data_IF_514587476021
#
_entry.id   IF_514587476021
#
_cell.length_a   1.000
_cell.length_b   1.000
_cell.length_c   1.000
_cell.angle_alpha   90.00
_cell.angle_beta   90.00
_cell.angle_gamma   90.00
#
_symmetry.space_group_name_H-M   'P 1'
#
loop_
_entity.id
_entity.type
_entity.pdbx_description
1 polymer ?
#
# COMPACT_ATOMS: atom_id res chain seq x y z
N UNK A 1 -9.35 -45.83 60.76
CA UNK A 1 -10.20 -45.99 60.31
C UNK A 1 -9.90 -45.87 58.89
N UNK A 2 -9.28 -46.50 57.88
CA UNK A 2 -9.15 -46.69 56.34
C UNK A 2 -9.89 -47.81 55.20
N UNK A 3 -9.67 -47.12 54.03
CA UNK A 3 -9.84 -48.23 52.69
C UNK A 3 -11.51 -48.58 52.25
N UNK A 4 -11.89 -47.83 51.39
CA UNK A 4 -11.76 -48.84 49.98
C UNK A 4 -12.66 -49.80 49.91
N UNK A 5 -13.27 -49.97 48.14
CA UNK A 5 -13.65 -48.77 46.83
C UNK A 5 -14.49 -49.63 45.76
N UNK A 6 -14.56 -49.31 44.96
CA UNK A 6 -15.41 -50.07 43.72
C UNK A 6 -16.57 -50.73 43.40
N UNK A 7 -17.63 -50.55 42.38
CA UNK A 7 -17.01 -50.73 40.69
C UNK A 7 -18.54 -50.17 40.02
N UNK A 8 -18.41 -49.14 38.74
CA UNK A 8 -18.59 -49.79 37.49
C UNK A 8 -19.77 -50.47 36.57
N UNK A 9 -20.14 -51.20 35.43
CA UNK A 9 -20.39 -50.23 34.57
C UNK A 9 -21.89 -50.58 33.61
N UNK A 10 -21.98 -49.71 32.32
CA UNK A 10 -22.52 -50.67 30.92
C UNK A 10 -24.23 -49.76 30.80
N UNK A 11 -24.44 -49.52 29.63
CA UNK A 11 -24.82 -48.80 28.59
C UNK A 11 -25.41 -49.81 27.32
N UNK A 12 -25.93 -49.43 26.68
CA UNK A 12 -25.58 -49.94 24.94
C UNK A 12 -27.12 -50.39 24.08
N UNK A 13 -27.82 -49.80 23.32
CA UNK A 13 -28.05 -49.77 22.02
C UNK A 13 -30.14 -49.91 21.35
N UNK A 14 -30.55 -49.15 20.03
CA UNK A 14 -30.94 -49.30 19.27
C UNK A 14 -32.01 -49.80 18.78
N UNK A 15 -33.06 -49.54 17.51
CA UNK A 15 -33.57 -49.68 17.05
C UNK A 15 -35.10 -49.00 16.23
N UNK A 16 -35.90 -48.97 15.27
CA UNK A 16 -35.58 -48.37 13.92
C UNK A 16 -37.10 -49.38 13.38
N UNK A 17 -37.19 -47.87 11.71
CA UNK A 17 -38.34 -48.50 10.67
C UNK A 17 -39.72 -48.11 11.25
N UNK A 18 -40.67 -47.68 10.35
CA UNK A 18 -40.98 -48.18 9.25
C UNK A 18 -41.51 -46.94 8.03
N UNK A 19 -42.13 -46.98 7.13
CA UNK A 19 -42.37 -45.92 5.98
C UNK A 19 -43.75 -45.72 5.44
N UNK A 20 -44.49 -45.21 5.55
CA UNK A 20 -45.59 -44.82 5.05
C UNK A 20 -46.04 -43.43 4.37
N UNK A 21 -47.14 -43.32 2.99
CA UNK A 21 -47.34 -42.00 2.51
C UNK A 21 -48.13 -41.07 2.86
N UNK A 22 -47.90 -39.45 2.33
CA UNK A 22 -48.86 -38.89 1.80
C UNK A 22 -49.69 -37.87 2.53
N UNK A 23 -49.71 -36.64 2.70
CA UNK A 23 -50.99 -35.62 2.07
C UNK A 23 -51.39 -35.21 3.71
N UNK A 24 -51.57 -34.34 4.02
CA UNK A 24 -52.67 -33.23 4.37
C UNK A 24 -51.59 -31.93 4.35
N UNK A 25 -52.24 -30.94 3.67
CA UNK A 25 -51.67 -29.44 3.94
C UNK A 25 -52.12 -28.88 4.51
N UNK A 26 -50.84 -28.06 5.69
CA UNK A 26 -50.93 -27.04 6.62
C UNK A 26 -50.30 -25.92 6.09
N UNK A 27 -50.59 -24.83 6.27
CA UNK A 27 -49.91 -23.74 5.63
C UNK A 27 -49.65 -23.15 7.21
N UNK A 28 -48.54 -23.36 7.29
CA UNK A 28 -47.53 -22.67 8.53
C UNK A 28 -47.19 -21.34 8.38
N UNK A 29 -47.23 -20.13 8.77
CA UNK A 29 -46.95 -18.64 8.40
C UNK A 29 -45.11 -19.19 8.86
N UNK A 30 -44.23 -19.60 8.27
CA UNK A 30 -42.79 -19.28 8.69
C UNK A 30 -42.50 -17.69 9.38
N UNK A 31 -41.97 -17.50 10.09
CA UNK A 31 -41.53 -16.34 10.47
C UNK A 31 -40.06 -16.10 9.75
N UNK A 32 -39.75 -15.59 8.69
CA UNK A 32 -38.08 -15.18 8.41
C UNK A 32 -37.38 -14.74 9.35
N UNK A 33 -37.08 -15.79 9.95
CA UNK A 33 -35.67 -15.92 10.73
C UNK A 33 -34.50 -15.23 10.20
N UNK A 34 -34.03 -13.98 10.16
CA UNK A 34 -33.24 -13.03 9.95
C UNK A 34 -31.55 -13.14 10.31
N UNK A 35 -30.70 -13.97 8.86
CA UNK A 35 -29.80 -14.44 9.71
C UNK A 35 -28.77 -13.59 10.02
N UNK A 36 -28.56 -14.24 10.93
CA UNK A 36 -27.25 -13.50 12.01
C UNK A 36 -26.41 -12.52 11.64
N UNK A 37 -26.37 -10.96 11.77
CA UNK A 37 -25.23 -10.22 11.26
C UNK A 37 -23.60 -10.12 11.67
N UNK A 38 -23.86 -11.36 12.32
CA UNK A 38 -21.71 -11.93 12.96
C UNK A 38 -21.56 -12.92 11.56
N UNK A 39 -21.62 -13.21 10.96
CA UNK A 39 -21.02 -13.51 9.62
C UNK A 39 -20.09 -12.43 9.25
N UNK A 40 -20.85 -11.93 8.59
CA UNK A 40 -20.05 -10.55 7.73
C UNK A 40 -19.05 -9.60 8.46
N UNK A 41 -19.23 -9.65 9.69
CA UNK A 41 -18.19 -9.06 10.53
C UNK A 41 -17.06 -10.13 11.12
N UNK A 42 -17.31 -10.80 11.27
CA UNK A 42 -15.99 -12.05 11.61
C UNK A 42 -15.39 -12.18 10.52
N UNK A 43 -15.64 -12.18 9.32
CA UNK A 43 -15.03 -12.50 7.63
C UNK A 43 -14.29 -11.33 7.79
N UNK A 44 -14.95 -9.96 7.83
CA UNK A 44 -14.33 -8.73 7.80
C UNK A 44 -12.81 -8.51 8.58
N UNK A 45 -13.23 -8.88 10.11
CA UNK A 45 -12.21 -8.89 11.17
C UNK A 45 -11.04 -9.82 10.87
N UNK A 46 -11.39 -10.85 10.66
CA UNK A 46 -10.27 -12.14 10.04
C UNK A 46 -9.74 -11.15 8.99
N UNK A 47 -10.27 -10.35 7.76
CA UNK A 47 -9.23 -9.45 7.01
C UNK A 47 -8.86 -9.01 7.21
N UNK A 48 -9.31 -7.83 8.24
CA UNK A 48 -8.41 -6.75 9.20
C UNK A 48 -7.12 -7.03 9.51
N UNK A 49 -7.36 -8.23 10.37
CA UNK A 49 -5.76 -8.82 10.98
C UNK A 49 -4.79 -9.50 9.57
N UNK A 50 -5.57 -10.10 9.01
CA UNK A 50 -4.58 -10.71 7.95
C UNK A 50 -3.45 -9.49 7.21
N UNK A 51 -4.31 -8.69 6.63
CA UNK A 51 -4.05 -7.20 5.60
C UNK A 51 -2.78 -6.12 7.17
N UNK A 52 -3.45 -6.47 8.38
CA UNK A 52 -2.82 -5.58 9.82
C UNK A 52 -0.97 -6.16 9.45
N UNK A 53 -1.22 -7.70 9.54
CA UNK A 53 0.07 -8.86 9.64
C UNK A 53 0.75 -8.61 8.47
N UNK A 54 0.46 -8.61 7.25
CA UNK A 54 1.34 -7.71 5.96
C UNK A 54 1.89 -6.52 6.30
N UNK A 55 1.17 -5.73 6.35
CA UNK A 55 1.44 -4.45 6.63
C UNK A 55 2.84 -4.46 8.03
N UNK A 56 2.28 -4.74 9.08
CA UNK A 56 3.50 -5.04 10.10
C UNK A 56 4.86 -5.94 9.64
N UNK A 57 4.72 -6.87 8.71
CA UNK A 57 5.38 -7.67 7.85
C UNK A 57 6.67 -6.53 6.97
N UNK A 58 6.11 -5.99 5.90
CA UNK A 58 6.72 -5.91 4.90
C UNK A 58 6.56 -4.23 4.73
N UNK A 59 5.91 -3.40 5.47
CA UNK A 59 5.75 -2.06 5.85
C UNK A 59 5.77 -1.48 7.00
N UNK A 60 6.61 -2.02 7.49
CA UNK A 60 6.59 -1.21 9.49
C UNK A 60 6.59 -0.22 9.51
N UNK A 61 7.20 1.01 8.85
CA UNK A 61 6.59 2.81 9.15
C UNK A 61 5.30 2.77 9.08
N UNK A 62 4.31 2.07 7.97
CA UNK A 62 3.46 2.53 7.81
C UNK A 62 2.11 1.90 9.42
N UNK A 63 2.72 0.57 9.48
CA UNK A 63 2.16 0.20 10.70
C UNK A 63 2.30 0.96 12.12
N UNK A 64 3.66 1.69 12.12
CA UNK A 64 3.65 2.53 13.38
C UNK A 64 2.94 3.70 13.05
N UNK A 65 2.57 4.34 11.67
CA UNK A 65 2.16 5.60 11.32
C UNK A 65 0.72 5.47 11.36
N UNK A 66 -0.05 3.88 11.67
CA UNK A 66 -1.57 4.08 11.45
C UNK A 66 -2.07 4.39 13.07
N UNK A 67 -1.70 4.93 13.97
CA UNK A 67 -2.43 5.20 15.38
C UNK A 67 -2.87 6.84 15.12
N UNK A 68 -1.75 7.15 13.71
CA UNK A 68 -2.45 9.59 13.00
C UNK A 68 -3.61 8.89 12.44
N UNK A 69 -3.91 7.66 11.81
CA UNK A 69 -5.27 7.38 10.42
C UNK A 69 -6.26 7.67 11.99
N UNK A 70 -7.23 8.53 11.21
CA UNK A 70 -8.80 8.62 12.18
C UNK A 70 -9.46 7.39 12.14
N UNK A 71 -10.20 6.69 12.89
CA UNK A 71 -10.35 5.68 13.20
C UNK A 71 -11.46 5.08 12.35
N UNK A 72 -12.39 6.32 11.57
CA UNK A 72 -13.34 5.57 10.79
C UNK A 72 -12.48 5.68 9.34
N UNK A 73 -10.91 5.60 8.95
CA UNK A 73 -10.32 5.70 8.03
C UNK A 73 -9.05 3.82 8.20
N UNK A 74 -9.37 3.52 9.37
CA UNK A 74 -8.22 2.79 9.79
C UNK A 74 -8.56 1.67 8.69
N UNK A 75 -9.45 1.13 8.19
CA UNK A 75 -9.51 0.01 7.46
C UNK A 75 -9.39 0.18 5.96
N UNK A 76 -9.61 1.30 5.78
CA UNK A 76 -9.29 2.21 4.56
C UNK A 76 -7.56 2.05 4.03
N UNK A 77 -7.01 2.92 5.33
CA UNK A 77 -5.61 2.80 5.25
C UNK A 77 -4.85 1.51 5.22
N UNK A 78 -5.13 0.58 6.07
CA UNK A 78 -5.04 -0.75 6.03
C UNK A 78 -4.72 -1.64 4.92
N UNK A 79 -6.43 -1.32 4.18
CA UNK A 79 -6.51 -2.10 3.18
C UNK A 79 -5.92 -1.37 1.67
N UNK A 80 -5.45 -0.26 1.80
CA UNK A 80 -4.83 0.09 0.88
C UNK A 80 -2.99 -0.42 1.19
N UNK A 81 -2.49 -0.03 2.48
CA UNK A 81 -1.45 -0.44 2.23
C UNK A 81 -0.55 -1.90 1.99
N UNK A 82 -1.88 -3.11 2.53
CA UNK A 82 -1.67 -4.26 2.30
C UNK A 82 -2.46 -3.97 0.88
N UNK A 83 -3.20 -4.13 0.04
CA UNK A 83 -2.83 -3.74 -1.82
C UNK A 83 -1.68 -3.62 -2.35
N UNK A 84 -1.31 -2.02 -1.94
CA UNK A 84 -0.09 -1.99 -2.42
C UNK A 84 1.23 -2.94 -2.30
N UNK A 85 1.55 -3.31 -1.32
CA UNK A 85 2.17 -4.35 -1.18
C UNK A 85 2.05 -5.83 -1.91
N UNK A 86 0.92 -6.10 -2.17
CA UNK A 86 0.20 -7.00 -2.93
C UNK A 86 0.89 -7.02 -4.21
N UNK A 87 1.00 -6.00 -5.17
CA UNK A 87 0.89 -5.06 -6.46
C UNK A 87 2.08 -5.14 -6.44
N UNK A 88 3.33 -4.58 -5.29
CA UNK A 88 4.53 -4.29 -5.90
C UNK A 88 5.98 -5.33 -5.05
N UNK A 89 4.64 -6.62 -4.61
CA UNK A 89 5.94 -7.63 -4.81
C UNK A 89 5.41 -8.30 -5.96
N UNK A 90 4.61 -7.98 -6.80
CA UNK A 90 4.48 -9.39 -8.22
C UNK A 90 5.76 -9.70 -8.05
N UNK A 91 6.60 -9.30 -8.70
CA UNK A 91 7.58 -9.20 -9.47
C UNK A 91 8.65 -10.26 -8.58
N UNK A 92 8.79 -9.78 -7.30
CA UNK A 92 9.34 -10.38 -6.50
C UNK A 92 9.08 -12.17 -6.15
N UNK A 93 7.38 -12.34 -6.82
CA UNK A 93 6.68 -13.48 -6.04
C UNK A 93 6.20 -14.51 -7.52
N UNK A 94 6.41 -14.24 -8.67
CA UNK A 94 6.86 -14.59 -9.90
C UNK A 94 7.37 -15.15 -10.71
N UNK A 95 7.87 -15.89 -11.24
CA UNK A 95 8.53 -16.44 -12.26
C UNK A 95 8.82 -16.21 -13.32
N UNK A 96 8.11 -15.63 -13.73
CA UNK A 96 8.28 -14.72 -15.27
C UNK A 96 7.10 -13.48 -15.38
N UNK A 97 7.68 -12.50 -16.29
CA UNK A 97 6.71 -10.93 -16.02
C UNK A 97 5.33 -11.39 -16.89
N UNK A 98 4.97 -12.35 -17.76
CA UNK A 98 4.06 -12.79 -17.71
C UNK A 98 3.08 -13.45 -16.57
N UNK A 99 3.31 -14.39 -15.89
CA UNK A 99 3.15 -14.83 -14.61
C UNK A 99 2.63 -13.45 -13.79
N UNK A 100 3.61 -12.75 -13.77
CA UNK A 100 3.35 -10.89 -12.82
C UNK A 100 1.96 -10.47 -13.21
N UNK A 101 1.84 -10.49 -15.13
CA UNK A 101 1.10 -9.84 -15.38
C UNK A 101 -0.30 -10.81 -15.68
N UNK A 102 -0.49 -11.71 -15.26
CA UNK A 102 -1.75 -12.84 -15.22
C UNK A 102 -2.08 -12.47 -13.81
N UNK A 103 -1.12 -11.93 -12.72
CA UNK A 103 -1.84 -12.12 -11.31
C UNK A 103 -2.22 -10.43 -11.06
N UNK A 104 -1.26 -9.29 -11.47
CA UNK A 104 -1.79 -7.83 -11.79
C UNK A 104 -3.30 -7.60 -12.08
N UNK A 105 -3.71 -8.79 -13.44
CA UNK A 105 -4.86 -8.77 -14.26
C UNK A 105 -5.81 -9.33 -13.42
N UNK A 106 -5.45 -10.16 -12.34
CA UNK A 106 -6.14 -10.91 -11.41
C UNK A 106 -6.70 -9.69 -9.78
N UNK A 107 -5.78 -9.39 -10.39
CA UNK A 107 -5.75 -7.87 -8.94
C UNK A 107 -6.83 -6.72 -9.24
N UNK A 108 -6.70 -6.80 -10.91
CA UNK A 108 -7.49 -5.52 -11.41
C UNK A 108 -8.97 -6.09 -10.70
N UNK A 109 -9.23 -7.24 -11.43
CA UNK A 109 -10.99 -8.13 -11.35
C UNK A 109 -11.15 -7.76 -9.54
N UNK A 110 -10.06 -8.23 -8.99
CA UNK A 110 -10.63 -8.09 -7.36
C UNK A 110 -10.90 -6.71 -6.44
N UNK A 111 -9.71 -5.81 -7.25
CA UNK A 111 -10.22 -4.33 -7.09
C UNK A 111 -11.62 -3.85 -7.29
N UNK A 112 -11.88 -4.40 -8.89
CA UNK A 112 -13.35 -3.91 -9.34
C UNK A 112 -14.53 -4.69 -9.09
N UNK A 113 -14.50 -6.13 -8.51
CA UNK A 113 -15.57 -6.47 -8.13
C UNK A 113 -15.81 -6.26 -6.54
N UNK A 114 -14.63 -6.14 -5.61
CA UNK A 114 -14.75 -5.11 -4.39
C UNK A 114 -15.04 -4.12 -4.21
N UNK A 115 -14.93 -3.02 -5.04
CA UNK A 115 -15.68 -1.51 -5.21
C UNK A 115 -17.03 -1.86 -5.89
N UNK A 116 -17.27 -2.95 -6.42
CA UNK A 116 -18.91 -3.12 -6.65
C UNK A 116 -19.76 -3.67 -5.97
N UNK A 117 -19.58 -3.85 -4.64
CA UNK A 117 -19.47 -4.71 -3.22
C UNK A 117 -19.47 -6.43 -3.79
N UNK A 118 -19.49 -7.01 -4.50
CA UNK A 118 -19.04 -8.45 -4.67
C UNK A 118 -17.63 -8.60 -4.66
N UNK A 119 -16.82 -8.59 -3.26
CA UNK A 119 -15.42 -9.30 -4.12
C UNK A 119 -15.30 -10.84 -3.52
N UNK A 120 -14.11 -11.10 -4.57
CA UNK A 120 -13.80 -12.30 -4.04
C UNK A 120 -13.35 -12.60 -2.74
N UNK A 121 -13.33 -14.47 -2.19
CA UNK A 121 -12.70 -14.83 -1.07
C UNK A 121 -11.35 -14.35 -1.13
N UNK A 122 -11.26 -13.38 -0.46
CA UNK A 122 -9.39 -12.83 -0.41
C UNK A 122 -9.51 -11.97 0.76
N UNK A 123 -8.78 -11.84 1.92
CA UNK A 123 -8.67 -10.47 2.45
C UNK A 123 -8.40 -9.68 2.34
N UNK A 124 -7.60 -9.21 1.61
CA UNK A 124 -7.21 -7.22 0.43
C UNK A 124 -8.74 -7.26 0.22
N UNK A 125 -9.49 -8.11 -0.60
CA UNK A 125 -10.53 -7.55 -1.33
C UNK A 125 -11.69 -7.32 -0.62
N UNK A 126 -12.26 -8.23 0.66
CA UNK A 126 -12.75 -7.63 1.36
C UNK A 126 -12.49 -7.11 2.53
N UNK A 127 -11.59 -6.65 2.70
CA UNK A 127 -11.17 -5.32 3.62
C UNK A 127 -11.13 -4.01 2.67
N UNK A 128 -11.19 -4.44 1.43
CA UNK A 128 -11.72 -3.11 0.49
C UNK A 128 -13.05 -2.89 -0.09
N UNK A 129 -13.91 -4.19 0.10
CA UNK A 129 -14.98 -3.72 -0.32
C UNK A 129 -16.08 -3.08 0.96
N UNK A 130 -15.22 -3.70 2.13
CA UNK A 130 -16.32 -3.28 3.52
C UNK A 130 -15.58 -1.58 3.62
N UNK A 131 -14.20 -1.00 3.67
CA UNK A 131 -13.80 0.31 3.22
C UNK A 131 -14.81 0.85 2.79
N UNK A 132 -15.10 0.48 0.99
CA UNK A 132 -15.93 1.37 0.33
C UNK A 132 -17.16 1.59 0.46
N UNK A 133 -17.99 0.31 1.11
CA UNK A 133 -18.95 0.44 1.89
C UNK A 133 -18.95 1.55 3.47
N UNK A 134 -17.98 1.44 3.94
CA UNK A 134 -18.16 2.41 4.96
C UNK A 134 -17.67 3.94 4.25
N UNK A 135 -16.62 3.79 3.28
CA UNK A 135 -16.64 5.56 2.80
C UNK A 135 -18.37 5.73 2.26
N UNK A 136 -18.61 5.10 1.40
CA UNK A 136 -20.37 5.44 0.86
C UNK A 136 -21.09 5.78 2.50
N UNK A 137 -21.26 4.79 3.10
CA UNK A 137 -22.52 4.76 3.90
C UNK A 137 -22.36 6.68 5.05
N UNK A 138 -20.95 6.76 5.49
CA UNK A 138 -20.69 7.45 6.00
C UNK A 138 -21.10 9.21 4.87
N UNK A 139 -20.20 9.19 3.88
CA UNK A 139 -20.68 10.74 2.96
C UNK A 139 -22.50 10.35 2.61
N UNK A 140 -23.19 9.48 2.76
CA UNK A 140 -24.98 8.98 2.28
C UNK A 140 -24.43 9.23 0.44
N UNK A 141 -23.32 8.33 0.37
CA UNK A 141 -23.45 7.89 -1.42
C UNK A 141 -22.43 9.06 -1.67
N UNK A 142 -22.43 9.77 -1.65
CA UNK A 142 -21.64 11.42 -2.42
C UNK A 142 -20.16 11.45 -2.37
N UNK A 143 -19.38 10.61 -1.29
CA UNK A 143 -17.94 10.10 -1.95
C UNK A 143 -18.00 9.05 -2.10
N UNK A 144 -17.19 8.35 -3.05
CA UNK A 144 -16.24 6.79 -3.39
C UNK A 144 -15.04 6.72 -3.91
N UNK A 145 -14.37 5.65 -3.67
CA UNK A 145 -13.06 5.67 -4.29
C UNK A 145 -13.12 5.92 -5.23
N UNK A 146 -11.83 6.39 -6.15
CA UNK A 146 -11.90 6.10 -7.62
C UNK A 146 -11.03 4.86 -8.06
N UNK A 147 -11.74 4.37 -8.95
CA UNK A 147 -11.41 3.17 -9.43
C UNK A 147 -10.26 3.32 -10.18
N UNK A 148 -10.34 4.01 -10.71
CA UNK A 148 -9.18 4.58 -11.71
C UNK A 148 -7.96 4.83 -11.41
N UNK A 149 -7.90 5.39 -10.27
CA UNK A 149 -6.81 5.35 -9.10
C UNK A 149 -5.83 4.15 -8.61
N UNK A 150 -7.04 3.17 -8.35
CA UNK A 150 -6.45 1.59 -8.09
C UNK A 150 -5.71 1.22 -9.26
N UNK A 151 -6.11 0.88 -10.56
CA UNK A 151 -6.05 0.90 -11.94
C UNK A 151 -4.85 1.00 -12.48
N UNK A 152 -4.77 2.48 -12.36
CA UNK A 152 -3.16 3.36 -12.68
C UNK A 152 -2.04 3.47 -11.68
N UNK A 153 -2.25 2.41 -10.39
CA UNK A 153 -0.87 2.51 -9.52
C UNK A 153 -0.57 0.55 -10.12
N UNK A 154 -2.23 -0.52 -10.64
CA UNK A 154 -1.15 -1.40 -11.27
C UNK A 154 -0.94 -1.45 -12.61
N UNK A 155 -1.78 -0.67 -13.19
CA UNK A 155 -0.98 -0.87 -14.87
C UNK A 155 0.57 -0.07 -14.71
N UNK A 156 0.86 0.74 -13.32
CA UNK A 156 2.43 1.46 -13.62
C UNK A 156 3.15 0.14 -13.20
N UNK A 157 2.70 -0.05 -12.34
CA UNK A 157 3.00 -1.47 -11.89
C UNK A 157 3.74 -2.89 -12.89
N UNK A 158 2.25 -2.73 -13.80
CA UNK A 158 2.96 -3.49 -14.86
C UNK A 158 3.74 -3.27 -15.99
N UNK A 159 3.89 -2.16 -15.90
CA UNK A 159 4.87 -1.01 -17.31
C UNK A 159 6.16 -1.57 -16.58
N UNK A 160 6.51 -1.68 -15.73
CA UNK A 160 7.60 -1.58 -14.62
C UNK A 160 8.01 -3.37 -14.28
N UNK A 161 7.15 -4.49 -14.56
CA UNK A 161 7.57 -5.80 -14.14
C UNK A 161 8.46 -6.28 -14.18
N UNK A 162 9.13 -6.25 -15.67
CA UNK A 162 10.68 -6.55 -16.00
C UNK A 162 11.67 -5.73 -15.61
N UNK A 163 11.41 -4.46 -14.61
CA UNK A 163 12.68 -3.52 -13.92
C UNK A 163 13.19 -2.76 -15.19
N UNK A 164 12.33 -2.04 -16.24
CA UNK A 164 12.69 -1.46 -17.14
C UNK A 164 13.59 -0.20 -16.50
N UNK A 165 14.77 0.15 -17.15
CA UNK A 165 15.47 1.31 -16.39
C UNK A 165 14.61 3.19 -16.54
N UNK A 166 14.81 4.02 -15.90
CA UNK A 166 14.34 5.14 -16.05
C UNK A 166 14.71 5.77 -16.75
N UNK A 167 14.18 6.13 -18.25
CA UNK A 167 14.84 7.46 -18.85
C UNK A 167 15.24 8.60 -18.50
N UNK A 168 14.59 9.23 -17.68
CA UNK A 168 15.08 10.20 -17.21
C UNK A 168 14.51 10.39 -15.19
N UNK A 169 15.17 11.47 -14.85
CA UNK A 169 15.04 11.91 -13.01
C UNK A 169 13.08 11.98 -13.19
N UNK A 170 12.62 12.64 -14.04
CA UNK A 170 11.45 12.71 -14.25
C UNK A 170 10.84 11.61 -14.53
N UNK A 171 11.18 10.78 -15.10
CA UNK A 171 10.02 9.55 -15.32
C UNK A 171 9.82 8.70 -14.10
N UNK A 172 11.17 8.75 -13.51
CA UNK A 172 11.07 8.18 -11.87
C UNK A 172 10.17 8.70 -11.21
N UNK A 173 9.79 10.38 -11.25
CA UNK A 173 8.97 11.20 -10.49
C UNK A 173 7.61 10.63 -10.84
N UNK A 174 7.14 10.36 -11.97
CA UNK A 174 6.13 10.63 -12.63
C UNK A 174 5.78 8.71 -12.58
N UNK A 175 6.85 7.82 -11.94
CA UNK A 175 6.28 6.58 -11.46
C UNK A 175 6.40 6.46 -10.10
N UNK A 176 6.56 7.43 -9.30
CA UNK A 176 6.43 7.85 -7.93
C UNK A 176 5.39 8.34 -7.48
N UNK A 177 4.75 9.20 -8.54
CA UNK A 177 3.09 10.10 -8.33
C UNK A 177 2.33 9.25 -8.75
N UNK A 178 2.16 7.79 -9.59
CA UNK A 178 1.28 7.23 -10.15
C UNK A 178 1.21 6.03 -9.44
N UNK A 179 2.45 5.84 -8.42
CA UNK A 179 2.14 4.93 -7.29
C UNK A 179 2.08 5.56 -5.80
N UNK A 180 3.01 6.02 -5.40
CA UNK A 180 2.99 6.51 -3.97
C UNK A 180 2.02 7.68 -3.62
N UNK A 181 2.25 8.79 -4.71
CA UNK A 181 1.02 10.19 -4.13
C UNK A 181 -0.69 9.13 -4.66
N UNK A 182 -0.25 8.35 -6.06
CA UNK A 182 -1.72 7.80 -6.04
C UNK A 182 -2.27 7.28 -4.74
N UNK A 183 -1.07 6.43 -3.85
CA UNK A 183 -1.87 5.68 -2.34
C UNK A 183 -2.29 6.47 -1.07
N UNK A 184 -1.76 7.83 -1.88
CA UNK A 184 -2.14 8.64 -0.70
C UNK A 184 -3.43 9.67 -1.29
N UNK A 185 -3.42 9.86 -2.60
CA UNK A 185 -5.06 10.37 -2.83
C UNK A 185 -6.02 9.45 -2.22
N UNK A 186 -6.06 8.41 -2.85
CA UNK A 186 -6.67 7.26 -2.25
C UNK A 186 -7.15 6.97 -0.82
N UNK A 187 -5.98 7.03 0.53
CA UNK A 187 -6.22 7.65 1.55
C UNK A 187 -6.61 8.73 1.79
N UNK A 188 -6.79 10.15 1.25
CA UNK A 188 -7.15 11.11 1.69
C UNK A 188 -8.96 10.81 1.06
N UNK A 189 -8.91 10.20 0.07
CA UNK A 189 -10.62 10.10 -0.75
C UNK A 189 -11.30 8.70 0.87
N UNK A 190 -10.13 8.48 1.80
CA UNK A 190 -10.94 7.66 2.56
C UNK A 190 -11.27 8.38 3.94
N UNK A 191 -11.06 10.00 4.09
CA UNK A 191 -11.29 10.81 4.58
C UNK A 191 -12.53 11.96 4.61
N UNK A 192 -13.55 12.29 5.16
CA UNK A 192 -14.72 13.13 4.36
C UNK A 192 -14.37 14.61 4.07
N UNK A 193 -13.58 14.37 3.32
CA UNK A 193 -12.71 16.15 2.94
C UNK A 193 -12.66 15.87 0.71
N UNK A 194 -12.74 16.56 0.30
CA UNK A 194 -12.10 17.06 -0.66
C UNK A 194 -11.09 18.15 -0.70
N UNK A 195 -9.75 18.02 -1.12
CA UNK A 195 -8.73 19.19 -0.69
C UNK A 195 -7.87 19.13 -1.63
N UNK A 196 -7.77 20.05 -2.46
CA UNK A 196 -7.03 20.31 -3.50
C UNK A 196 -5.78 20.60 -3.11
N UNK A 197 -5.68 21.58 -1.93
CA UNK A 197 -4.21 21.61 -1.03
C UNK A 197 -4.01 20.49 -0.25
N UNK A 198 -4.45 19.67 0.07
CA UNK A 198 -4.45 18.13 0.57
C UNK A 198 -3.45 17.08 -0.50
N UNK A 199 -4.40 17.82 -1.51
CA UNK A 199 -3.81 16.41 -2.47
C UNK A 199 -2.37 16.63 -3.18
N UNK A 200 -2.41 18.33 -3.28
CA UNK A 200 -0.90 19.17 -3.42
C UNK A 200 0.08 18.40 -2.75
N UNK A 201 -0.22 18.45 -1.29
CA UNK A 201 1.05 17.85 -0.21
C UNK A 201 1.06 16.27 -0.66
N UNK A 202 0.20 15.40 -0.54
CA UNK A 202 0.24 14.41 -1.23
C UNK A 202 0.86 13.77 -2.48
N UNK A 203 1.08 14.97 -3.25
CA UNK A 203 1.83 14.88 -4.28
C UNK A 203 3.06 14.54 -4.16
N UNK A 204 3.64 15.59 -3.31
CA UNK A 204 5.22 15.94 -3.15
C UNK A 204 5.35 14.74 -2.08
N UNK A 205 4.98 14.64 -0.72
CA UNK A 205 5.30 13.27 -0.10
C UNK A 205 5.37 12.24 -0.48
N UNK A 206 3.96 11.98 -1.77
CA UNK A 206 4.25 10.77 -2.82
C UNK A 206 5.46 10.41 -3.75
N UNK A 207 5.11 11.03 -4.05
CA UNK A 207 6.81 11.26 -4.93
C UNK A 207 8.09 11.24 -4.34
N UNK A 208 8.46 11.84 -3.09
CA UNK A 208 9.71 11.64 -2.33
C UNK A 208 9.63 10.58 -1.92
N UNK A 209 8.25 10.12 -1.26
CA UNK A 209 8.53 8.32 -0.24
C UNK A 209 8.64 7.23 -1.95
N UNK A 210 8.11 7.21 -3.34
CA UNK A 210 8.54 6.80 -4.28
C UNK A 210 9.69 6.81 -4.93
N UNK A 211 10.37 7.39 -4.76
CA UNK A 211 11.83 7.82 -5.10
C UNK A 211 13.02 7.19 -4.30
N UNK A 212 12.31 7.44 -2.74
CA UNK A 212 13.45 6.73 -1.79
C UNK A 212 12.93 5.47 -1.76
N UNK A 213 11.80 4.90 -1.76
CA UNK A 213 12.02 3.21 -2.29
C UNK A 213 12.60 2.80 -3.69
N UNK A 214 12.18 3.36 -4.48
CA UNK A 214 13.32 2.53 -5.61
C UNK A 214 14.86 2.86 -5.44
N UNK A 215 15.01 4.15 -4.48
CA UNK A 215 16.55 4.03 -4.12
C UNK A 215 16.80 2.75 -2.63
N UNK A 216 15.82 2.58 -1.90
CA UNK A 216 15.68 1.47 -1.06
C UNK A 216 15.75 0.26 -1.80
N UNK A 217 15.00 -0.09 -2.84
CA UNK A 217 14.84 -1.26 -3.37
C UNK A 217 16.28 -1.55 -4.52
N UNK A 218 16.93 -0.59 -5.03
CA UNK A 218 17.92 -0.91 -5.40
C UNK A 218 18.88 -2.21 -5.09
N UNK A 219 19.45 -2.41 -3.61
CA UNK A 219 20.33 -3.59 -3.45
C UNK A 219 20.04 -5.00 -3.83
N UNK A 220 18.18 -5.47 -3.60
CA UNK A 220 17.43 -5.96 -3.60
C UNK A 220 17.40 -6.64 -5.34
N UNK A 221 16.93 -5.47 -5.84
CA UNK A 221 17.03 -5.75 -7.47
C UNK A 221 17.87 -5.74 -8.30
N UNK A 222 18.99 -5.13 -7.87
CA UNK A 222 20.68 -5.03 -8.48
C UNK A 222 20.82 -6.38 -8.17
N UNK A 223 20.66 -7.36 -7.21
CA UNK A 223 21.81 -8.57 -6.60
C UNK A 223 20.18 -9.37 -6.27
N UNK A 224 19.02 -10.11 -6.88
CA UNK A 224 18.22 -10.79 -6.54
C UNK A 224 18.30 -11.90 -6.15
N UNK A 225 17.69 -12.31 -4.97
CA UNK A 225 18.20 -13.82 -4.25
C UNK A 225 17.78 -14.77 -5.36
N UNK A 226 18.72 -15.94 -4.85
CA UNK A 226 18.55 -17.33 -5.72
C UNK A 226 16.98 -17.49 -5.58
N UNK A 227 16.20 -18.19 -6.84
CA UNK A 227 14.99 -18.31 -7.24
C UNK A 227 14.42 -19.50 -6.13
N UNK A 228 13.00 -19.25 -6.54
CA UNK A 228 12.08 -20.20 -5.07
C UNK A 228 12.22 -21.90 -6.08
N UNK A 229 12.56 -22.53 -4.95
CA UNK A 229 13.39 -23.87 -5.59
C UNK A 229 11.38 -24.81 -5.10
N UNK A 230 10.38 -24.06 -5.34
CA UNK A 230 9.24 -24.97 -5.17
C UNK A 230 8.13 -24.75 -6.40
N UNK A 231 8.75 -24.13 -7.63
CA UNK A 231 8.34 -24.71 -8.94
C UNK A 231 8.09 -26.08 -9.39
N UNK A 232 6.75 -26.53 -9.43
CA UNK A 232 6.39 -27.86 -9.53
C UNK A 232 5.74 -27.85 -10.67
N UNK A 233 6.32 -26.69 -11.98
CA UNK A 233 6.33 -27.05 -13.14
C UNK A 233 7.36 -27.22 -14.26
N UNK A 234 6.60 -28.21 -14.67
CA UNK A 234 7.42 -29.03 -15.72
C UNK A 234 8.22 -27.78 -17.00
N UNK A 235 9.70 -27.81 -16.72
CA UNK A 235 10.16 -26.70 -17.91
C UNK A 235 9.54 -27.52 -19.37
N UNK A 236 8.55 -26.20 -19.92
CA UNK A 236 8.99 -26.51 -21.47
C UNK A 236 9.88 -26.34 -22.30
N UNK A 237 10.37 -26.76 -23.48
CA UNK A 237 11.37 -26.29 -24.36
C UNK A 237 11.24 -25.08 -24.83
N UNK A 238 11.75 -23.95 -24.90
CA UNK A 238 11.08 -22.82 -25.48
C UNK A 238 10.25 -21.76 -24.41
N UNK A 239 10.44 -22.34 -22.93
CA UNK A 239 9.66 -21.43 -22.12
C UNK A 239 10.55 -20.95 -21.10
N UNK A 240 10.74 -19.37 -21.06
CA UNK A 240 11.63 -18.77 -20.42
C UNK A 240 11.36 -19.08 -18.73
N UNK A 241 10.62 -20.27 -18.12
CA UNK A 241 10.53 -21.02 -17.15
C UNK A 241 11.66 -21.31 -16.17
N UNK A 242 12.53 -20.98 -16.17
CA UNK A 242 14.36 -20.75 -15.79
C UNK A 242 14.86 -20.06 -15.43
N UNK A 243 14.82 -18.44 -16.21
CA UNK A 243 15.56 -17.64 -16.02
C UNK A 243 15.70 -16.71 -14.67
N UNK A 244 16.93 -17.24 -14.54
CA UNK A 244 17.66 -16.70 -13.57
C UNK A 244 17.33 -15.24 -13.55
N UNK A 245 16.72 -14.86 -12.08
CA UNK A 245 16.70 -13.46 -12.66
C UNK A 245 17.68 -12.51 -12.30
N UNK A 246 17.54 -11.52 -13.63
CA UNK A 246 19.04 -10.50 -14.01
C UNK A 246 18.69 -9.37 -12.94
N UNK A 247 19.53 -9.41 -12.33
CA UNK A 247 19.55 -7.70 -11.74
C UNK A 247 19.55 -6.67 -12.75
N UNK A 248 19.19 -5.80 -12.15
CA UNK A 248 18.90 -4.44 -12.56
C UNK A 248 19.65 -3.37 -11.84
N UNK A 249 19.78 -2.25 -12.20
CA UNK A 249 19.72 -1.16 -11.86
C UNK A 249 18.64 0.21 -12.28
N UNK A 250 18.04 0.65 -11.11
CA UNK A 250 16.69 1.56 -11.01
C UNK A 250 17.07 3.32 -10.68
N UNK A 251 18.10 3.12 -11.03
CA UNK A 251 18.57 4.45 -11.11
C UNK A 251 18.35 5.44 -12.64
N UNK A 252 18.03 6.42 -13.07
CA UNK A 252 17.47 7.50 -13.66
C UNK A 252 18.90 7.57 -14.83
N UNK A 253 18.24 7.08 -15.91
CA UNK A 253 19.77 6.59 -17.29
C UNK A 253 20.59 8.15 -17.47
N UNK A 254 19.68 9.04 -17.49
CA UNK A 254 20.95 10.74 -17.61
C UNK A 254 20.96 10.80 -16.36
N UNK A 255 20.87 10.87 -15.06
CA UNK A 255 21.78 10.62 -13.99
C UNK A 255 23.09 9.73 -13.76
N UNK A 256 22.91 8.07 -14.12
CA UNK A 256 23.60 7.79 -14.40
C UNK A 256 25.05 8.26 -15.53
N UNK A 257 24.33 8.52 -16.81
CA UNK A 257 25.05 9.33 -17.83
C UNK A 257 26.30 10.12 -16.94
N UNK A 258 25.35 11.08 -16.08
CA UNK A 258 25.78 12.47 -15.83
C UNK A 258 27.02 12.61 -14.70
N UNK A 259 26.73 11.22 -14.13
CA UNK A 259 27.94 10.89 -12.80
C UNK A 259 28.94 9.62 -13.53
N UNK A 260 28.72 9.16 -14.51
CA UNK A 260 29.66 8.08 -15.23
C UNK A 260 29.29 6.69 -15.11
N UNK A 261 28.10 6.44 -14.15
CA UNK A 261 27.59 5.13 -13.45
C UNK A 261 27.26 3.95 -15.01
N UNK A 262 27.79 2.99 -14.77
CA UNK A 262 27.68 1.63 -15.71
C UNK A 262 26.95 0.64 -15.10
N UNK A 263 25.91 -0.01 -15.54
CA UNK A 263 25.10 -1.10 -14.66
C UNK A 263 25.95 -1.70 -14.64
N UNK A 264 27.20 -2.66 -15.44
CA UNK A 264 27.77 -3.75 -15.31
C UNK A 264 28.68 -3.21 -13.80
N UNK A 265 29.07 -2.29 -13.86
CA UNK A 265 29.92 -1.35 -12.87
C UNK A 265 29.55 -2.08 -11.74
N UNK A 266 28.16 -1.45 -11.45
CA UNK A 266 27.39 -1.99 -10.16
C UNK A 266 27.31 -3.21 -9.95
N UNK A 267 26.38 -3.75 -10.98
CA UNK A 267 26.31 -5.38 -10.86
C UNK A 267 27.37 -5.86 -10.47
N UNK A 268 28.43 -5.47 -11.21
CA UNK A 268 29.99 -6.12 -10.42
C UNK A 268 30.59 -6.20 -9.15
N UNK A 269 30.69 -4.51 -8.51
CA UNK A 269 31.38 -3.96 -7.26
C UNK A 269 30.20 -3.56 -6.27
N UNK A 270 29.12 -3.50 -6.64
CA UNK A 270 27.73 -3.25 -5.94
C UNK A 270 28.21 -1.68 -5.74
N UNK A 271 28.33 -1.66 -3.83
CA UNK A 271 28.72 -0.33 -3.38
C UNK A 271 29.68 0.44 -3.91
N UNK A 272 30.78 -0.29 -4.46
CA UNK A 272 32.06 0.49 -5.40
C UNK A 272 32.33 0.70 -6.41
N UNK A 273 31.02 0.74 -6.76
CA UNK A 273 30.94 1.02 -8.57
C UNK A 273 31.20 2.83 -8.30
N UNK A 274 32.13 3.01 -9.57
CA UNK A 274 32.53 4.46 -9.70
C UNK A 274 31.12 5.04 -9.67
N UNK A 275 31.27 6.65 -9.28
CA UNK A 275 30.09 7.37 -9.45
C UNK A 275 29.09 7.13 -8.91
N UNK A 276 28.25 5.89 -8.29
CA UNK A 276 27.21 5.55 -8.08
C UNK A 276 26.94 6.42 -6.54
N UNK A 277 27.55 6.20 -5.77
CA UNK A 277 27.03 7.47 -4.76
C UNK A 277 26.48 8.81 -4.83
N UNK A 278 27.03 9.34 -6.11
CA UNK A 278 27.06 10.35 -6.93
C UNK A 278 25.77 10.67 -7.49
N UNK A 279 25.55 9.39 -7.87
CA UNK A 279 24.11 9.03 -8.41
C UNK A 279 23.11 9.60 -7.57
N UNK A 280 23.30 8.42 -6.63
CA UNK A 280 22.47 8.40 -5.58
C UNK A 280 22.36 9.54 -4.35
N UNK A 281 22.75 10.30 -4.30
CA UNK A 281 22.79 11.73 -3.95
C UNK A 281 22.18 12.45 -4.43
N UNK A 282 22.13 12.67 -5.83
CA UNK A 282 21.37 13.11 -7.00
C UNK A 282 20.12 13.22 -6.98
N UNK A 283 19.86 11.76 -7.16
CA UNK A 283 18.43 11.57 -7.32
C UNK A 283 17.73 11.31 -5.58
N UNK A 284 18.40 11.31 -4.33
CA UNK A 284 18.45 11.29 -3.60
C UNK A 284 17.56 12.63 -3.32
N UNK A 285 18.55 14.05 -3.35
CA UNK A 285 18.44 15.30 -3.10
C UNK A 285 16.98 15.72 -4.05
N UNK A 286 17.12 14.57 -4.94
CA UNK A 286 15.23 15.54 -5.59
C UNK A 286 14.12 15.07 -4.97
N UNK A 287 14.62 13.45 -4.16
CA UNK A 287 13.13 12.91 -3.20
C UNK A 287 13.12 14.14 -1.75
N UNK A 288 14.35 14.61 -1.25
CA UNK A 288 14.56 15.61 -0.11
C UNK A 288 13.92 16.85 -0.76
N UNK A 289 14.15 17.51 -1.75
CA UNK A 289 13.47 18.58 -2.36
C UNK A 289 11.96 18.55 -2.20
N UNK A 290 11.10 17.64 -2.76
CA UNK A 290 9.57 17.26 -2.64
C UNK A 290 9.60 17.33 -1.17
N UNK A 291 10.05 17.13 -0.32
CA UNK A 291 9.79 16.89 1.66
C UNK A 291 9.70 18.53 1.93
N UNK A 292 11.39 19.23 1.51
CA UNK A 292 10.99 20.65 1.52
C UNK A 292 10.00 21.60 0.74
N UNK A 293 9.66 21.19 -0.08
CA UNK A 293 8.41 22.14 -0.83
C UNK A 293 7.06 22.14 -0.21
N UNK A 294 6.78 20.46 0.03
CA UNK A 294 5.82 19.86 1.38
C UNK A 294 5.75 20.35 2.64
N UNK A 295 6.61 20.67 3.37
CA UNK A 295 6.83 21.45 4.54
C UNK A 295 6.64 23.05 4.68
N UNK A 296 7.28 23.64 3.26
CA UNK A 296 7.10 24.77 2.90
C UNK A 296 5.90 24.96 3.11
N UNK A 297 4.46 24.47 1.52
CA UNK A 297 3.34 24.53 1.30
C UNK A 297 2.68 24.58 3.35
N UNK A 298 3.12 23.90 3.63
CA UNK A 298 2.69 23.19 5.31
C UNK A 298 2.92 24.63 6.12
N UNK A 299 4.11 25.11 6.07
CA UNK A 299 4.13 26.72 6.83
C UNK A 299 3.37 28.08 6.08
N UNK A 300 3.03 27.89 5.01
CA UNK A 300 2.58 28.97 4.61
C UNK A 300 1.24 28.73 4.60
N UNK A 301 0.48 27.46 4.76
CA UNK A 301 -1.19 27.55 5.14
C UNK A 301 -1.15 27.49 6.23
N UNK A 302 -0.39 27.17 6.99
CA UNK A 302 -0.55 27.30 8.71
C UNK A 302 -0.26 28.91 9.21
N UNK A 303 0.18 29.58 8.17
CA UNK A 303 0.21 31.34 8.05
C UNK A 303 -1.16 31.80 7.84
N UNK A 304 -2.07 30.97 6.71
CA UNK A 304 -2.95 31.78 5.90
C UNK A 304 -2.92 32.25 4.43
N UNK A 305 -1.44 31.86 4.06
CA UNK A 305 -0.96 32.07 2.66
C UNK A 305 -1.31 30.56 1.82
N UNK A 306 -1.06 31.33 0.49
CA UNK A 306 -1.34 30.02 -0.49
C UNK A 306 -0.49 29.35 -0.76
N UNK A 307 -0.26 27.87 -1.56
CA UNK A 307 0.57 26.93 -1.49
C UNK A 307 2.35 27.32 -2.00
N UNK A 308 2.31 28.76 -2.61
CA UNK A 308 3.16 29.56 -3.36
C UNK A 308 3.56 28.78 -4.83
N UNK A 309 2.95 27.36 -5.21
CA UNK A 309 2.80 27.53 -6.85
C UNK A 309 1.30 26.56 -7.11
N UNK A 310 1.02 26.59 -8.52
CA UNK A 310 0.08 25.84 -9.22
C UNK A 310 0.35 24.12 -8.92
N UNK A 311 -1.05 23.83 -8.64
CA UNK A 311 -0.57 22.08 -8.77
C UNK A 311 -0.61 21.37 -10.39
N UNK A 312 0.34 20.63 -10.32
CA UNK A 312 0.16 20.16 -11.42
C UNK A 312 -1.04 18.98 -12.33
N UNK A 313 -1.27 18.38 -11.22
CA UNK A 313 -2.13 17.12 -11.48
C UNK A 313 -3.74 17.70 -10.85
N UNK A 314 -3.85 18.94 -10.72
CA UNK A 314 -5.60 19.61 -10.34
C UNK A 314 -6.57 19.23 -11.38
N UNK A 315 -5.65 18.84 -12.40
CA UNK A 315 -7.19 19.31 -13.35
C UNK A 315 -7.04 17.62 -14.28
N UNK A 316 -6.61 16.12 -13.96
CA UNK A 316 -6.96 14.83 -13.74
C UNK A 316 -8.24 14.71 -13.71
N UNK A 317 -8.98 13.83 -13.81
CA UNK A 317 -10.66 13.64 -13.49
C UNK A 317 -11.03 13.11 -12.44
N UNK A 318 -9.49 12.21 -12.11
CA UNK A 318 -9.94 11.70 -10.16
C UNK A 318 -9.85 13.14 -9.31
N UNK A 319 -9.39 13.72 -9.30
CA UNK A 319 -9.60 14.65 -8.58
C UNK A 319 -10.52 15.86 -8.34
N UNK A 320 -11.30 15.12 -7.57
CA UNK A 320 -13.01 15.97 -7.86
C UNK A 320 -13.20 16.43 -6.59
N UNK A 321 -13.50 17.68 -6.51
CA UNK A 321 -13.33 18.85 -5.40
C UNK A 321 -15.00 18.99 -5.52
N UNK A 322 -15.41 18.42 -5.01
CA UNK A 322 -17.38 18.91 -4.39
C UNK A 322 -17.60 19.75 -3.99
N UNK A 323 -18.31 20.62 -3.96
CA UNK A 323 -18.71 21.97 -3.07
C UNK A 323 -19.79 21.05 -1.92
N UNK A 324 -18.97 21.31 -0.84
CA UNK A 324 -19.64 21.10 0.31
C UNK A 324 -21.09 21.63 0.65
N UNK A 325 -21.89 21.39 1.32
CA UNK A 325 -23.23 22.47 1.78
C UNK A 325 -22.55 22.84 3.33
N UNK A 326 -21.53 22.57 4.27
CA UNK A 326 -21.45 23.16 5.24
C UNK A 326 -20.42 23.77 4.86
N UNK A 327 -20.30 25.07 6.15
CA UNK A 327 -19.58 26.19 5.74
C UNK A 327 -18.08 25.70 5.06
N UNK A 328 -17.38 26.53 4.40
CA UNK A 328 -16.66 26.13 3.44
C UNK A 328 -14.87 25.96 4.59
N UNK A 329 -14.43 24.97 4.79
CA UNK A 329 -12.97 24.88 5.57
C UNK A 329 -12.18 25.81 4.99
N UNK A 330 -11.37 25.94 5.96
CA UNK A 330 -9.85 26.56 5.41
C UNK A 330 -9.01 25.48 4.86
N UNK A 331 -7.84 26.12 4.43
CA UNK A 331 -7.13 25.23 3.75
C UNK A 331 -6.57 24.74 4.92
N UNK A 332 -5.78 25.62 6.30
CA UNK A 332 -5.23 25.32 7.36
C UNK A 332 -6.28 23.83 8.20
N UNK A 333 -7.27 23.66 7.95
CA UNK A 333 -8.35 23.03 8.79
C UNK A 333 -8.23 21.39 7.88
N UNK A 334 -8.40 21.78 6.67
CA UNK A 334 -8.50 20.32 5.66
C UNK A 334 -6.83 20.01 6.06
N UNK A 335 -5.62 20.58 5.80
CA UNK A 335 -4.64 19.93 6.16
C UNK A 335 -4.62 19.42 7.63
N UNK A 336 -5.00 20.32 8.54
CA UNK A 336 -5.17 19.48 10.02
C UNK A 336 -5.43 18.01 9.99
N UNK A 337 -6.92 17.73 9.88
CA UNK A 337 -7.69 16.75 8.85
C UNK A 337 -6.98 16.05 8.79
N UNK A 338 -6.42 16.13 7.38
CA UNK A 338 -5.19 15.17 6.93
C UNK A 338 -3.92 14.87 7.28
N UNK A 339 -3.49 15.74 7.52
CA UNK A 339 -2.24 15.36 8.75
C UNK A 339 -1.89 14.04 8.65
N UNK A 340 -2.55 12.99 9.60
CA UNK A 340 -2.10 11.31 9.72
C UNK A 340 -1.75 11.33 8.35
N UNK A 341 -2.47 11.31 7.24
CA UNK A 341 -1.97 10.89 5.91
C UNK A 341 -0.51 11.37 5.03
N UNK A 342 -0.06 12.60 5.53
CA UNK A 342 1.27 12.98 5.55
C UNK A 342 2.82 12.29 6.18
N UNK A 343 2.37 11.66 7.08
CA UNK A 343 3.04 11.59 8.25
C UNK A 343 4.15 9.71 7.58
N UNK A 344 3.96 9.98 6.11
CA UNK A 344 5.01 9.09 5.75
C UNK A 344 6.48 9.66 5.32
N UNK A 345 5.96 11.02 5.04
CA UNK A 345 7.33 11.79 4.80
C UNK A 345 8.25 11.87 5.93
N UNK A 346 7.51 12.12 7.22
CA UNK A 346 8.36 11.70 8.46
C UNK A 346 9.42 10.39 8.54
N UNK A 347 9.17 9.19 7.66
CA UNK A 347 9.74 8.06 7.64
C UNK A 347 10.39 7.97 6.42
N UNK A 348 9.97 8.68 5.31
CA UNK A 348 11.22 9.42 4.22
C UNK A 348 12.35 10.03 4.52
N UNK A 349 11.94 11.14 5.45
CA UNK A 349 13.05 11.88 5.38
C UNK A 349 14.17 11.20 6.22
N UNK A 350 13.73 9.92 7.74
CA UNK A 350 14.31 9.99 8.52
C UNK A 350 15.42 8.54 7.90
N UNK A 351 14.69 7.78 6.95
CA UNK A 351 15.40 7.22 5.76
C UNK A 351 16.63 8.20 5.02
N UNK A 352 16.06 9.72 4.14
CA UNK A 352 16.79 9.82 3.87
C UNK A 352 17.97 10.56 4.56
N UNK A 353 18.07 10.81 5.84
CA UNK A 353 19.01 11.13 6.88
C UNK A 353 19.90 10.11 7.24
N UNK A 354 19.60 9.40 7.10
CA UNK A 354 20.41 7.79 7.38
C UNK A 354 21.10 7.63 5.97
N UNK A 355 20.69 7.70 4.93
CA UNK A 355 21.55 7.42 3.46
C UNK A 355 22.74 8.65 3.38
N UNK A 356 22.29 10.02 3.79
CA UNK A 356 23.06 11.01 4.35
C UNK A 356 24.69 10.38 4.63
N UNK A 357 24.29 9.91 6.30
CA UNK A 357 25.52 9.84 7.37
C UNK A 357 25.83 8.64 6.42
N UNK A 358 25.25 7.91 5.44
CA UNK A 358 26.17 6.06 5.20
C UNK A 358 26.87 7.31 4.07
N UNK A 359 27.11 8.25 3.51
CA UNK A 359 27.80 8.61 2.39
C UNK A 359 27.08 8.10 1.10
N UNK A 360 25.32 8.48 0.62
CA UNK A 360 24.60 7.72 0.27
C UNK A 360 25.14 6.48 -0.50
N UNK A 361 25.70 5.54 0.59
CA UNK A 361 26.19 4.28 0.16
C UNK A 361 24.41 3.49 0.34
N UNK A 362 23.92 2.98 -0.52
CA UNK A 362 22.64 2.49 -0.50
C UNK A 362 22.42 1.11 -0.25
N UNK A 363 23.42 0.67 -0.44
CA UNK A 363 23.95 -1.37 0.22
C UNK A 363 23.81 -1.15 1.19
N UNK A 364 24.03 -0.51 2.72
CA UNK A 364 24.32 -0.21 3.76
C UNK A 364 23.26 -0.58 4.74
N UNK A 365 23.45 -1.93 5.93
CA UNK A 365 23.08 -2.64 5.83
C UNK A 365 21.56 -1.66 6.82
N UNK A 366 22.34 -0.48 7.47
CA UNK A 366 21.66 0.16 8.47
C UNK A 366 20.23 0.98 7.57
N UNK A 367 19.97 0.84 6.42
CA UNK A 367 18.98 1.33 5.51
C UNK A 367 18.29 0.92 5.70
N UNK A 368 18.27 -0.64 5.82
CA UNK A 368 17.11 -2.01 6.24
C UNK A 368 16.51 -1.80 7.13
N UNK A 369 16.80 -1.10 8.50
CA UNK A 369 16.03 -1.44 9.90
C UNK A 369 15.66 -0.11 9.77
N UNK A 370 14.13 -0.33 10.17
CA UNK A 370 13.42 0.70 10.82
C UNK A 370 13.79 1.41 11.67
N UNK A 371 14.05 2.92 11.86
CA UNK A 371 14.52 3.45 12.93
C UNK A 371 13.45 3.85 14.45
N UNK A 372 13.86 3.02 15.35
CA UNK A 372 13.58 2.61 17.12
C UNK A 372 13.03 3.99 17.25
N UNK A 373 13.22 5.53 16.58
CA UNK A 373 12.77 6.81 16.83
C UNK A 373 11.49 7.17 16.49
N UNK A 374 10.93 6.10 15.21
CA UNK A 374 10.00 6.52 14.11
C UNK A 374 8.43 6.75 15.23
N UNK A 375 8.26 5.77 16.41
CA UNK A 375 7.15 6.43 16.86
C UNK A 375 7.02 7.63 17.96
N UNK A 376 7.99 7.90 18.48
CA UNK A 376 8.76 9.30 19.30
C UNK A 376 8.44 10.49 18.31
N UNK A 377 9.52 10.61 17.18
CA UNK A 377 9.30 11.40 16.56
C UNK A 377 7.81 12.05 15.83
N UNK A 378 6.80 10.63 15.23
CA UNK A 378 5.91 10.46 14.88
C UNK A 378 4.74 11.56 16.04
N UNK A 379 5.11 10.84 17.03
CA UNK A 379 3.37 11.64 18.25
C UNK A 379 3.98 12.88 18.09
N UNK A 380 5.00 13.39 18.50
CA UNK A 380 5.50 14.99 18.45
C UNK A 380 5.39 15.64 17.39
N UNK A 381 5.43 14.64 16.15
CA UNK A 381 5.43 15.71 14.43
C UNK A 381 3.52 16.16 14.72
N UNK A 382 2.95 14.87 14.87
CA UNK A 382 1.60 14.68 14.77
C UNK A 382 0.89 15.75 15.87
N UNK A 383 1.21 16.06 16.84
CA UNK A 383 0.76 17.00 18.16
C UNK A 383 1.36 18.78 17.63
N UNK A 384 2.18 18.09 17.21
CA UNK A 384 2.93 19.87 16.61
C UNK A 384 2.58 20.40 15.18
N UNK A 385 2.04 19.23 14.00
CA UNK A 385 1.80 19.64 12.88
C UNK A 385 2.80 20.26 12.03
N UNK A 386 3.75 19.62 12.26
CA UNK A 386 5.35 19.30 11.47
C UNK A 386 6.08 18.03 11.21
N UNK A 387 6.63 18.48 9.86
CA UNK A 387 6.75 16.90 9.28
C UNK A 387 8.91 16.94 9.54
#
# INVERSE_FOLDING_TARGET
MNSWPTRSLKEIRNAAKFVSECRRRGFSSGRVTAAPLAAPTLEADSARGYCLDLVRKYDTPSSLLLPYIPRHARDAYIALRAFNINVARTADTTSTPTIGSMRLQFEREAVTKALSGTPPKQPIALLLAKAAEDISLRSDGRTKWSKSWFLRLIDTREKNLSNPPYPSLTHLETYAENTYSTLLYLTLQALPMGSLTADHIASHIGKATGIAAVLRGLPLIAFPGPPNKHSNQPSQPGSDIGATRQGAVLLPLDIMAEHSVREEDVLRNGASAQGLRDAVFTVATRANDHLITARQMLASISAGEEAGHDFEHQNEEEHIYLPTSAAKETPKQEVDRAFGVFMPALATHMWLDKLEKGDFDVFNEGLRKTDWKLPWKAAWAYQRKNL
#
